data_IF_953666274994
#
_entry.id   IF_953666274994
#
_cell.length_a   1.000
_cell.length_b   1.000
_cell.length_c   1.000
_cell.angle_alpha   90.00
_cell.angle_beta   90.00
_cell.angle_gamma   90.00
#
_symmetry.space_group_name_H-M   'P 1'
#
loop_
_entity.id
_entity.type
_entity.pdbx_description
1 polymer ?
#
# COMPACT_ATOMS: atom_id res chain seq x y z
N UNK A 1 -0.72 15.52 5.97
CA UNK A 1 -1.28 13.93 5.79
C UNK A 1 -2.42 13.15 6.55
N UNK A 2 -3.28 13.17 5.99
CA UNK A 2 -4.24 11.79 7.15
C UNK A 2 -3.92 10.33 7.31
N UNK A 3 -3.55 10.23 8.24
CA UNK A 3 -2.75 8.52 8.21
C UNK A 3 -4.08 7.69 8.09
N UNK A 4 -5.58 8.62 8.22
CA UNK A 4 -6.63 7.35 8.20
C UNK A 4 -6.82 7.37 6.62
N UNK A 5 -6.71 7.90 5.85
CA UNK A 5 -6.62 7.44 4.05
C UNK A 5 -5.88 6.71 3.79
N UNK A 6 -4.73 6.44 4.62
CA UNK A 6 -3.99 5.45 3.74
C UNK A 6 -4.05 4.32 4.08
N UNK A 7 -5.51 3.78 5.58
CA UNK A 7 -5.85 2.54 6.03
C UNK A 7 -6.60 2.41 5.04
N UNK A 8 -7.17 0.86 4.48
CA UNK A 8 -8.13 0.42 3.70
C UNK A 8 -8.12 -1.10 4.36
N UNK A 9 -9.67 -1.29 4.40
CA UNK A 9 -9.84 -2.97 4.55
C UNK A 9 -9.26 -3.90 3.01
N UNK A 10 -8.61 -5.25 3.51
CA UNK A 10 -8.61 -5.89 2.43
C UNK A 10 -9.90 -6.25 1.34
N UNK A 11 -11.19 -5.68 1.63
CA UNK A 11 -12.32 -5.97 0.86
C UNK A 11 -11.88 -5.00 -0.06
N UNK A 12 -11.42 -3.06 0.10
CA UNK A 12 -11.44 -2.93 -1.10
C UNK A 12 -9.77 -2.90 -1.75
N UNK A 13 -8.96 -3.40 -1.11
CA UNK A 13 -7.75 -3.77 -2.10
C UNK A 13 -8.37 -4.90 -2.95
N UNK A 14 -9.14 -5.91 -2.49
CA UNK A 14 -9.72 -7.05 -3.59
C UNK A 14 -10.60 -6.35 -4.67
N UNK A 15 -11.18 -5.24 -4.32
CA UNK A 15 -12.01 -4.53 -5.34
C UNK A 15 -11.46 -3.64 -6.02
N UNK A 16 -10.35 -3.13 -5.62
CA UNK A 16 -9.48 -1.63 -6.54
C UNK A 16 -7.99 -2.29 -7.07
N UNK A 17 -7.47 -3.35 -6.50
CA UNK A 17 -6.24 -3.66 -7.11
C UNK A 17 -5.55 -2.89 -8.22
N UNK A 18 -5.72 -3.22 -9.37
CA UNK A 18 -5.41 -1.97 -10.27
C UNK A 18 -5.05 -1.08 -10.35
N UNK A 19 -6.31 -0.27 -9.70
CA UNK A 19 -6.24 1.38 -9.84
C UNK A 19 -5.47 1.70 -8.46
N UNK A 20 -5.15 0.68 -7.51
CA UNK A 20 -4.10 0.94 -6.49
C UNK A 20 -2.75 0.96 -6.80
N UNK A 21 -2.80 -0.21 -7.74
CA UNK A 21 -0.82 -0.68 -7.95
C UNK A 21 -0.73 1.39 -8.81
N UNK A 22 -1.51 1.61 -10.18
CA UNK A 22 -1.66 2.66 -10.61
C UNK A 22 -1.05 4.12 -9.92
N UNK A 23 -2.19 4.16 -8.77
CA UNK A 23 -2.01 5.19 -7.77
C UNK A 23 -0.54 5.14 -7.04
N UNK A 24 -0.32 4.27 -6.45
CA UNK A 24 0.81 3.76 -5.97
C UNK A 24 2.41 4.53 -6.60
N UNK A 25 2.19 3.90 -7.80
CA UNK A 25 3.47 4.28 -9.03
C UNK A 25 3.72 6.23 -8.91
N UNK A 26 2.33 6.73 -8.85
CA UNK A 26 2.52 7.90 -9.28
C UNK A 26 2.21 8.92 -7.65
N UNK A 27 2.12 8.61 -6.54
CA UNK A 27 1.75 8.99 -5.37
C UNK A 27 3.06 8.59 -4.85
N UNK A 28 3.47 7.49 -4.63
CA UNK A 28 4.47 6.81 -4.13
C UNK A 28 4.35 7.00 -1.93
N UNK A 29 3.14 7.43 -1.78
CA UNK A 29 2.60 6.99 -0.27
C UNK A 29 2.40 5.51 -0.09
N UNK A 30 2.95 5.00 1.22
CA UNK A 30 2.61 3.63 1.32
C UNK A 30 1.16 3.28 1.82
N UNK A 31 0.45 2.29 2.09
CA UNK A 31 -1.11 1.95 1.85
C UNK A 31 -1.03 1.01 3.19
N UNK A 32 -1.66 0.85 4.33
CA UNK A 32 -1.85 0.13 5.20
C UNK A 32 -3.04 -0.64 5.08
N UNK A 33 -2.81 -2.04 5.16
CA UNK A 33 -4.28 -3.14 4.84
C UNK A 33 -4.80 -3.94 5.80
N UNK A 34 -5.84 -3.51 6.28
CA UNK A 34 -6.38 -4.46 7.48
C UNK A 34 -7.14 -5.29 7.43
N UNK A 35 -7.72 -6.19 8.20
CA UNK A 35 -8.39 -7.18 8.09
C UNK A 35 -8.81 -7.58 9.45
N UNK A 36 -10.23 -7.49 9.46
CA UNK A 36 -10.86 -7.36 10.95
C UNK A 36 -10.38 -6.43 11.77
N UNK A 37 -10.05 -5.38 11.12
CA UNK A 37 -9.47 -4.47 11.99
C UNK A 37 -7.98 -3.75 12.46
N UNK A 38 -7.42 -5.01 12.03
CA UNK A 38 -6.01 -5.43 12.53
C UNK A 38 -5.41 -5.14 11.14
N UNK A 39 -4.36 -4.50 11.37
CA UNK A 39 -3.23 -3.98 10.04
C UNK A 39 -2.74 -5.64 10.25
N UNK A 40 -2.60 -5.83 8.61
CA UNK A 40 -1.63 -7.12 8.32
C UNK A 40 -0.54 -6.63 7.26
N UNK A 41 -1.04 -5.85 6.33
CA UNK A 41 0.39 -5.88 5.56
C UNK A 41 0.31 -4.25 5.05
N UNK A 42 1.45 -3.71 4.88
CA UNK A 42 1.57 -2.75 4.20
C UNK A 42 2.11 -2.59 2.36
N UNK A 43 1.52 -1.86 1.88
CA UNK A 43 2.04 -1.89 0.35
C UNK A 43 2.46 -0.41 -0.09
N UNK A 44 3.54 -0.74 -0.91
CA UNK A 44 4.49 0.91 -1.27
C UNK A 44 4.73 0.24 -2.53
N UNK A 45 5.34 1.39 -3.33
CA UNK A 45 5.68 1.80 -4.85
C UNK A 45 7.16 0.86 -4.22
N UNK A 46 7.77 0.53 -5.17
CA UNK A 46 8.99 -0.13 -5.29
C UNK A 46 9.81 0.42 -6.40
N UNK A 47 11.12 1.45 -6.60
CA UNK A 47 11.34 1.49 -7.54
C UNK A 47 12.81 0.51 -7.42
N UNK A 48 13.07 0.10 -8.64
CA UNK A 48 14.63 -1.02 -8.24
C UNK A 48 15.33 -0.47 -8.09
N UNK A 49 16.02 0.58 -7.92
CA UNK A 49 17.21 1.13 -7.55
C UNK A 49 17.47 1.77 -6.53
N UNK A 50 16.48 1.84 -5.63
CA UNK A 50 16.88 2.31 -4.76
C UNK A 50 15.91 1.70 -3.39
N UNK A 51 16.07 0.04 -3.16
CA UNK A 51 15.37 -0.72 -2.01
C UNK A 51 16.37 -0.87 -1.44
N UNK A 52 15.92 -0.43 -0.12
CA UNK A 52 16.55 -1.11 1.07
C UNK A 52 16.30 -2.45 1.63
N UNK A 53 15.00 -2.60 1.33
CA UNK A 53 13.97 -3.92 1.64
C UNK A 53 14.55 -5.72 0.80
N UNK A 54 15.07 -5.51 -0.27
CA UNK A 54 15.75 -6.19 -1.67
C UNK A 54 16.83 -7.16 -0.87
N UNK A 55 17.46 -5.92 0.28
CA UNK A 55 19.12 -6.52 0.89
C UNK A 55 18.66 -6.80 2.06
N UNK A 56 18.32 -7.99 2.09
CA UNK A 56 18.34 -8.55 3.54
C UNK A 56 17.57 -9.91 3.24
#
# INVERSE_FOLDING_TARGET
MKLSSQIKPISYLKAHASELIRKLSEQQEPLIITQNGEAKVVICWMHSERSPWIAK
#
